data_IF_462061843786
#
_entry.id   IF_462061843786
#
_cell.length_a   1.000
_cell.length_b   1.000
_cell.length_c   1.000
_cell.angle_alpha   90.00
_cell.angle_beta   90.00
_cell.angle_gamma   90.00
#
_symmetry.space_group_name_H-M   'P 1'
#
loop_
_entity.id
_entity.type
_entity.pdbx_description
1 polymer ?
#
# COMPACT_ATOMS: atom_id res chain seq x y z
N UNK A 1 48.62 4.74 13.64
CA UNK A 1 47.58 4.06 14.45
C UNK A 1 47.93 3.01 13.05
N UNK A 2 48.38 1.52 13.71
CA UNK A 2 48.09 0.74 12.21
C UNK A 2 46.15 0.31 11.92
N UNK A 3 46.38 -0.48 10.96
CA UNK A 3 44.76 -0.96 10.59
C UNK A 3 44.81 -2.06 11.40
N UNK A 4 43.39 -2.71 12.11
CA UNK A 4 43.11 -4.03 13.05
C UNK A 4 42.83 -4.79 11.88
N UNK A 5 43.68 -5.87 12.17
CA UNK A 5 43.38 -6.94 11.55
C UNK A 5 41.92 -7.71 11.64
N UNK A 6 41.48 -8.23 10.50
CA UNK A 6 40.63 -9.25 10.38
C UNK A 6 40.31 -10.40 11.67
N UNK A 7 39.52 -10.31 12.24
CA UNK A 7 39.44 -11.22 13.34
C UNK A 7 40.24 -10.94 15.00
N UNK A 8 40.82 -10.26 15.07
CA UNK A 8 41.48 -9.69 16.13
C UNK A 8 40.71 -9.25 17.04
N UNK A 9 40.95 -9.48 18.08
CA UNK A 9 40.21 -8.53 19.75
C UNK A 9 40.30 -7.24 19.19
N UNK A 10 41.45 -6.24 18.98
CA UNK A 10 41.42 -4.99 17.90
C UNK A 10 40.19 -4.75 17.24
N UNK A 11 40.05 -5.91 16.41
CA UNK A 11 38.79 -5.40 14.98
C UNK A 11 37.51 -5.45 16.30
N UNK A 12 37.32 -6.73 16.18
CA UNK A 12 36.26 -7.23 17.63
C UNK A 12 35.34 -5.81 18.34
N UNK A 13 36.43 -5.59 18.89
CA UNK A 13 36.55 -4.21 20.10
C UNK A 13 36.13 -2.81 19.16
N UNK A 14 36.96 -2.69 18.11
CA UNK A 14 36.40 -1.52 16.98
C UNK A 14 34.81 -1.99 16.50
N UNK A 15 34.57 -3.14 16.42
CA UNK A 15 32.96 -2.93 15.43
C UNK A 15 32.26 -2.93 16.60
N UNK A 16 32.28 -3.72 17.89
CA UNK A 16 31.57 -3.32 18.95
C UNK A 16 31.18 -1.54 19.26
N UNK A 17 32.67 -0.82 19.79
CA UNK A 17 32.29 0.50 19.83
C UNK A 17 31.72 1.27 18.61
N UNK A 18 31.96 0.53 17.58
CA UNK A 18 30.83 1.08 16.14
C UNK A 18 29.87 1.33 16.00
N UNK A 19 28.87 0.13 16.62
CA UNK A 19 27.67 -0.50 16.60
C UNK A 19 26.98 0.04 17.59
N UNK A 20 27.60 0.78 19.22
CA UNK A 20 26.75 1.35 20.09
C UNK A 20 26.88 3.01 19.45
N UNK A 21 25.46 3.50 19.79
CA UNK A 21 25.28 4.67 19.78
C UNK A 21 25.72 6.35 18.91
N UNK A 22 26.60 5.72 18.00
CA UNK A 22 27.08 7.13 17.14
C UNK A 22 25.70 6.92 15.68
N UNK A 23 25.92 8.27 16.09
CA UNK A 23 25.06 9.11 14.43
C UNK A 23 25.74 8.77 13.67
N UNK A 24 25.26 8.59 13.06
CA UNK A 24 25.41 8.19 11.24
C UNK A 24 25.50 9.77 10.67
N UNK A 25 25.05 10.21 11.36
CA UNK A 25 25.52 12.50 10.85
C UNK A 25 26.82 12.57 11.01
N UNK A 26 28.13 11.34 11.14
CA UNK A 26 29.49 12.08 11.71
C UNK A 26 30.47 10.47 10.80
N UNK A 27 29.81 10.56 9.40
CA UNK A 27 30.40 9.16 8.65
C UNK A 27 30.90 9.99 7.10
N UNK A 28 32.07 9.82 6.93
CA UNK A 28 32.80 10.35 5.82
C UNK A 28 32.90 9.26 4.86
N UNK A 29 31.90 9.59 3.62
CA UNK A 29 31.85 8.46 2.83
C UNK A 29 33.32 8.16 1.93
N UNK A 30 34.00 9.46 1.07
CA UNK A 30 35.16 9.70 0.83
C UNK A 30 36.34 8.65 1.89
N UNK A 31 36.16 8.34 2.96
CA UNK A 31 37.05 7.63 3.64
C UNK A 31 37.15 6.96 4.29
N UNK A 32 35.78 6.42 4.12
CA UNK A 32 34.63 5.65 4.86
C UNK A 32 35.00 5.64 6.77
N UNK A 33 34.80 6.00 6.91
CA UNK A 33 35.45 6.19 8.46
C UNK A 33 34.10 7.16 9.48
N UNK A 34 33.80 6.37 9.94
CA UNK A 34 32.93 7.09 11.16
C UNK A 34 33.19 7.51 12.79
N UNK A 35 33.47 8.79 12.29
CA UNK A 35 33.62 9.68 13.58
C UNK A 35 32.82 9.35 14.70
N UNK A 36 33.02 9.92 16.02
CA UNK A 36 32.70 9.76 17.22
C UNK A 36 31.61 10.76 17.61
N UNK A 37 32.18 12.27 16.86
CA UNK A 37 31.19 13.61 17.58
C UNK A 37 31.52 14.62 16.29
N UNK A 38 30.73 15.43 16.84
CA UNK A 38 31.01 16.58 15.58
C UNK A 38 32.19 17.38 15.68
N UNK A 39 32.98 17.58 16.45
CA UNK A 39 34.04 17.48 16.88
C UNK A 39 34.93 16.77 15.97
N UNK A 40 35.16 15.51 16.10
CA UNK A 40 35.80 14.23 15.31
C UNK A 40 35.70 14.51 13.82
N UNK A 41 34.51 14.82 13.46
CA UNK A 41 33.86 15.39 11.91
C UNK A 41 34.73 16.48 11.54
N UNK A 42 34.72 17.47 12.09
CA UNK A 42 35.33 18.76 11.60
C UNK A 42 37.38 18.81 11.71
N UNK A 43 37.76 18.20 12.70
CA UNK A 43 38.91 17.88 12.35
C UNK A 43 39.11 16.96 11.61
N UNK A 44 38.53 15.56 11.27
CA UNK A 44 38.34 14.93 10.14
C UNK A 44 38.41 15.54 8.38
N UNK A 45 37.43 16.43 8.10
CA UNK A 45 37.69 16.79 7.10
C UNK A 45 38.69 17.69 6.78
N UNK A 46 39.16 18.91 8.09
CA UNK A 46 40.36 18.91 7.67
C UNK A 46 41.60 18.44 7.58
N UNK A 47 41.80 17.53 7.98
CA UNK A 47 43.06 16.69 8.14
C UNK A 47 43.30 16.30 5.88
N UNK A 48 44.72 16.60 6.42
CA UNK A 48 45.83 16.35 5.15
C UNK A 48 45.35 14.77 4.48
N UNK A 49 44.98 13.81 5.13
CA UNK A 49 44.13 12.55 4.48
C UNK A 49 42.86 12.47 4.18
N UNK A 50 42.03 13.19 4.76
CA UNK A 50 40.56 13.88 3.53
C UNK A 50 40.76 14.50 2.17
N UNK A 51 41.59 15.83 2.85
CA UNK A 51 42.14 16.28 1.42
C UNK A 51 42.23 15.68 0.42
N UNK A 52 43.50 14.78 0.72
CA UNK A 52 44.01 13.76 -0.13
C UNK A 52 43.10 13.02 -0.58
N UNK A 53 42.38 12.48 -0.09
CA UNK A 53 41.43 11.53 -1.01
C UNK A 53 40.16 12.66 -1.97
N UNK A 54 39.96 13.58 -1.12
CA UNK A 54 39.03 14.25 -1.92
C UNK A 54 39.37 15.02 -3.48
N UNK A 55 40.73 14.97 -3.34
CA UNK A 55 42.10 15.42 -4.54
C UNK A 55 41.71 14.50 -5.84
N UNK A 56 41.60 12.91 -5.34
CA UNK A 56 41.42 11.64 -6.07
C UNK A 56 40.08 11.34 -6.67
N UNK A 57 39.01 12.16 -5.82
CA UNK A 57 37.84 11.88 -6.15
C UNK A 57 37.19 12.34 -7.43
N UNK A 58 37.41 11.64 -8.58
CA UNK A 58 36.60 12.29 -10.08
C UNK A 58 35.38 12.57 -9.94
N UNK A 59 34.87 12.57 -10.93
CA UNK A 59 33.57 13.39 -11.92
C UNK A 59 32.56 11.70 -12.02
N UNK A 60 33.69 10.72 -12.33
CA UNK A 60 33.37 8.82 -12.53
C UNK A 60 33.09 8.49 -11.43
N UNK A 61 33.33 8.63 -10.16
CA UNK A 61 33.54 8.44 -8.72
C UNK A 61 31.92 9.13 -8.51
N UNK A 62 31.88 9.69 -8.68
CA UNK A 62 30.32 10.31 -8.49
C UNK A 62 29.38 9.87 -8.85
N UNK A 63 29.30 9.67 -10.14
CA UNK A 63 28.96 8.69 -11.16
C UNK A 63 28.58 7.62 -10.45
N UNK A 64 29.37 6.81 -10.02
CA UNK A 64 29.13 5.57 -9.27
C UNK A 64 28.26 5.55 -7.95
N UNK A 65 29.00 6.42 -7.38
CA UNK A 65 28.23 6.60 -6.15
C UNK A 65 26.68 6.83 -6.18
N UNK A 66 26.27 7.63 -7.24
CA UNK A 66 25.12 8.15 -7.74
C UNK A 66 23.93 6.49 -8.02
N UNK A 67 24.73 6.40 -9.24
CA UNK A 67 23.83 5.16 -9.21
C UNK A 67 23.81 3.97 -8.53
N UNK A 68 24.98 3.78 -7.46
CA UNK A 68 24.97 2.84 -6.25
C UNK A 68 23.67 3.26 -5.09
N UNK A 69 23.57 4.37 -4.97
CA UNK A 69 22.76 5.07 -4.07
C UNK A 69 20.89 4.81 -4.82
N UNK A 70 21.37 5.51 -6.15
CA UNK A 70 19.52 4.80 -6.78
C UNK A 70 19.48 3.84 -6.37
N UNK A 71 19.89 2.60 -6.90
CA UNK A 71 19.91 0.95 -6.77
C UNK A 71 19.28 0.69 -5.13
N UNK A 72 20.32 1.34 -4.21
CA UNK A 72 20.10 0.99 -2.86
C UNK A 72 18.81 1.48 -2.28
N UNK A 73 18.50 2.89 -2.85
CA UNK A 73 17.09 3.68 -2.72
C UNK A 73 16.10 2.96 -3.32
N UNK A 74 15.92 2.82 -4.40
CA UNK A 74 15.17 1.64 -5.15
C UNK A 74 14.72 0.47 -4.47
N UNK A 75 15.71 -0.49 -3.94
CA UNK A 75 15.68 -1.47 -3.72
C UNK A 75 15.08 -1.36 -2.71
N UNK A 76 15.57 -0.75 -1.13
CA UNK A 76 14.93 -0.40 0.38
C UNK A 76 13.26 -0.50 0.07
N UNK A 77 12.45 0.69 -1.41
CA UNK A 77 11.54 1.40 -1.34
C UNK A 77 10.72 0.44 -1.80
N UNK A 78 11.22 -0.84 -2.39
CA UNK A 78 10.14 -1.71 -3.62
C UNK A 78 10.30 -2.83 -2.20
N UNK A 79 11.09 -3.00 -1.05
CA UNK A 79 11.06 -4.04 0.14
C UNK A 79 10.00 -3.35 1.04
N UNK A 80 9.95 -2.41 1.30
CA UNK A 80 9.40 -1.50 2.67
C UNK A 80 7.90 -1.46 1.98
N UNK A 81 7.38 -0.40 1.32
CA UNK A 81 6.54 0.25 0.94
C UNK A 81 5.25 -0.41 -0.54
N UNK A 82 6.63 -0.97 -2.01
CA UNK A 82 6.35 -1.16 -2.90
C UNK A 82 4.93 -0.08 -3.46
N UNK A 83 4.22 -0.34 -3.68
CA UNK A 83 3.31 0.71 -4.43
C UNK A 83 2.75 1.63 -3.79
N UNK A 84 2.63 1.75 -2.17
CA UNK A 84 2.33 2.45 -1.37
C UNK A 84 3.15 4.03 -1.45
N UNK A 85 2.09 4.73 -1.18
CA UNK A 85 2.39 6.29 -0.66
C UNK A 85 3.13 6.86 0.21
N UNK A 86 4.25 7.15 0.91
CA UNK A 86 5.17 7.36 1.49
C UNK A 86 5.58 8.90 1.83
N UNK A 87 5.60 9.52 3.02
CA UNK A 87 5.98 10.51 2.66
C UNK A 87 7.71 10.89 2.67
N UNK A 88 8.48 11.85 1.78
CA UNK A 88 9.78 11.91 1.26
C UNK A 88 10.36 11.72 2.42
N UNK A 89 10.70 12.42 3.52
CA UNK A 89 11.33 12.58 4.89
C UNK A 89 11.63 11.46 5.60
N UNK A 90 10.28 10.98 5.46
CA UNK A 90 10.18 9.69 6.49
C UNK A 90 11.15 8.68 5.92
N UNK A 91 10.97 8.21 4.60
CA UNK A 91 11.41 6.95 3.90
C UNK A 91 12.97 7.51 3.86
N UNK A 92 13.39 8.95 3.51
CA UNK A 92 14.67 9.05 3.57
C UNK A 92 15.12 8.54 5.35
N UNK A 93 14.89 8.93 6.21
CA UNK A 93 15.17 8.91 7.43
C UNK A 93 15.39 7.22 7.76
N UNK A 94 14.70 6.72 7.20
CA UNK A 94 14.44 5.12 7.10
C UNK A 94 15.51 4.17 6.35
N UNK A 95 15.84 4.74 5.39
CA UNK A 95 17.05 4.72 4.35
C UNK A 95 18.25 5.10 4.78
N UNK A 96 18.53 6.04 5.42
CA UNK A 96 19.89 6.12 6.40
C UNK A 96 20.11 5.92 7.55
N UNK A 97 19.21 5.02 7.84
CA UNK A 97 19.29 4.47 9.65
C UNK A 97 20.28 3.00 9.37
N UNK A 98 20.66 2.86 8.04
CA UNK A 98 21.84 1.66 7.62
C UNK A 98 23.17 2.02 7.35
N UNK A 99 24.18 1.83 8.28
CA UNK A 99 25.67 2.57 7.92
C UNK A 99 26.48 2.40 6.94
N UNK A 100 26.06 1.37 6.00
CA UNK A 100 26.94 0.82 4.85
C UNK A 100 26.23 1.36 3.75
N UNK A 101 24.92 2.37 3.59
CA UNK A 101 24.15 2.70 2.38
C UNK A 101 25.05 4.15 2.45
N UNK A 102 25.41 4.41 1.69
CA UNK A 102 25.77 5.68 0.04
C UNK A 102 24.68 6.81 1.08
N UNK A 103 25.45 7.91 1.13
CA UNK A 103 24.83 9.14 2.03
C UNK A 103 24.41 10.24 0.35
N UNK A 104 23.17 10.74 0.54
CA UNK A 104 23.09 11.78 -0.44
C UNK A 104 24.12 12.66 -0.85
N UNK A 105 24.80 13.16 0.54
CA UNK A 105 26.39 13.94 0.38
C UNK A 105 27.28 13.52 -0.86
N UNK A 106 27.04 12.14 -1.10
CA UNK A 106 28.28 11.69 -1.68
C UNK A 106 27.58 11.68 -3.14
N UNK A 107 26.36 12.00 -3.76
CA UNK A 107 25.99 11.77 -4.81
C UNK A 107 26.28 13.08 -5.50
N UNK A 108 25.47 12.98 -7.05
CA UNK A 108 25.39 14.18 -7.63
C UNK A 108 24.30 15.64 -7.12
N UNK A 109 23.55 14.87 -6.19
CA UNK A 109 22.38 16.06 -6.08
C UNK A 109 22.19 16.71 -4.72
N UNK A 110 22.06 18.11 -5.02
CA UNK A 110 22.42 18.69 -3.94
C UNK A 110 21.34 18.66 -2.61
N UNK A 111 19.69 18.19 -3.05
CA UNK A 111 19.01 17.90 -1.64
C UNK A 111 18.12 16.68 -2.78
N UNK A 112 17.55 16.76 -1.21
CA UNK A 112 16.50 15.39 -1.71
C UNK A 112 15.24 15.45 -2.34
N UNK A 113 15.07 16.98 -2.75
CA UNK A 113 13.85 16.96 -3.72
C UNK A 113 14.02 16.85 -5.20
N UNK A 114 15.51 17.43 -5.14
CA UNK A 114 15.90 17.61 -6.62
C UNK A 114 16.09 15.95 -7.04
N UNK A 115 17.01 15.03 -6.21
CA UNK A 115 17.00 13.68 -6.49
C UNK A 115 15.67 13.34 -6.84
N UNK A 116 14.24 13.27 -6.26
CA UNK A 116 13.22 12.85 -6.11
C UNK A 116 12.94 13.77 -7.74
N UNK A 117 12.62 14.74 -8.06
CA UNK A 117 12.13 15.24 -8.80
C UNK A 117 12.84 14.15 -10.08
N UNK A 118 14.44 14.16 -9.78
CA UNK A 118 15.09 13.21 -10.90
C UNK A 118 14.50 11.99 -11.42
N UNK A 119 14.32 11.22 -10.29
CA UNK A 119 13.11 9.89 -10.08
C UNK A 119 12.42 10.11 -10.71
N UNK A 120 11.51 11.12 -10.88
CA UNK A 120 10.11 10.95 -11.32
C UNK A 120 10.15 11.75 -12.83
N UNK A 121 11.17 11.99 -13.33
CA UNK A 121 11.61 12.14 -14.63
C UNK A 121 12.03 10.99 -15.80
N UNK A 122 12.43 9.87 -14.61
CA UNK A 122 12.83 8.27 -15.40
C UNK A 122 11.64 8.01 -15.20
N UNK A 123 10.98 8.53 -14.25
CA UNK A 123 9.79 7.26 -14.07
C UNK A 123 9.82 5.94 -13.67
N UNK A 124 11.06 5.96 -12.40
CA UNK A 124 11.04 4.71 -11.72
C UNK A 124 9.87 4.76 -10.73
N UNK A 125 9.91 6.62 -9.91
CA UNK A 125 8.79 6.43 -8.97
C UNK A 125 8.03 7.58 -9.42
N UNK A 126 6.34 7.34 -8.51
CA UNK A 126 4.87 8.54 -8.82
C UNK A 126 5.51 9.18 -7.27
N UNK A 127 5.51 10.67 -8.06
CA UNK A 127 5.23 11.40 -6.95
C UNK A 127 4.04 12.28 -6.83
N UNK A 128 4.16 12.39 -5.82
CA UNK A 128 2.75 13.17 -5.49
C UNK A 128 2.83 14.04 -4.60
N UNK A 129 2.37 15.52 -4.89
CA UNK A 129 2.46 16.95 -4.31
C UNK A 129 3.38 17.63 -5.00
N UNK A 130 4.14 17.60 -6.36
CA UNK A 130 4.64 18.33 -6.97
C UNK A 130 3.68 19.41 -7.72
N UNK A 131 2.85 19.36 -7.55
CA UNK A 131 2.06 20.03 -8.87
C UNK A 131 1.34 21.12 -7.84
N UNK A 132 2.09 21.57 -6.32
CA UNK A 132 0.93 22.38 -5.75
C UNK A 132 2.06 23.62 -5.28
N UNK A 133 2.84 23.81 -5.78
CA UNK A 133 4.51 24.93 -5.32
C UNK A 133 5.14 25.16 -6.59
N UNK A 134 5.18 26.10 -6.61
CA UNK A 134 6.47 26.96 -8.17
C UNK A 134 7.99 26.35 -6.95
N UNK A 135 8.50 26.23 -7.94
CA UNK A 135 9.80 25.53 -8.15
C UNK A 135 10.49 25.85 -6.99
N UNK A 136 10.49 27.01 -6.31
CA UNK A 136 11.43 27.53 -5.32
C UNK A 136 11.12 27.09 -3.34
N UNK A 137 9.98 26.63 -3.64
CA UNK A 137 9.27 26.69 -1.84
C UNK A 137 8.25 25.08 -1.76
N UNK A 138 9.36 23.96 -2.35
CA UNK A 138 8.74 22.94 -2.17
C UNK A 138 8.82 22.44 -0.97
N UNK A 139 8.50 22.30 0.22
CA UNK A 139 8.50 21.56 1.50
C UNK A 139 9.08 20.44 1.10
N UNK A 140 10.00 19.88 1.71
CA UNK A 140 9.88 18.11 1.56
C UNK A 140 9.62 17.50 2.44
N UNK A 141 8.76 18.00 3.44
CA UNK A 141 8.22 17.60 4.39
C UNK A 141 6.59 16.58 3.85
N UNK A 142 6.02 17.26 2.94
CA UNK A 142 4.49 17.65 1.87
C UNK A 142 4.80 16.12 0.70
N UNK A 143 6.02 15.99 0.61
CA UNK A 143 5.83 15.25 -1.19
C UNK A 143 6.38 13.83 -0.35
N UNK A 144 4.86 12.97 -1.05
CA UNK A 144 4.82 11.70 -1.09
C UNK A 144 5.05 11.25 -2.70
N UNK A 145 6.21 10.05 -2.17
CA UNK A 145 6.34 8.69 -3.35
C UNK A 145 5.98 7.52 -3.09
N UNK A 146 5.47 6.76 -4.59
CA UNK A 146 5.32 5.75 -4.50
C UNK A 146 6.27 5.21 -5.76
N UNK A 147 7.00 3.66 -5.45
CA UNK A 147 7.56 2.91 -6.47
C UNK A 147 6.68 2.65 -7.81
N UNK A 148 6.85 3.03 -9.08
CA UNK A 148 6.48 2.22 -9.95
C UNK A 148 6.86 0.78 -10.59
N UNK A 149 6.58 0.04 -10.09
CA UNK A 149 7.15 -1.26 -10.84
C UNK A 149 6.49 -1.78 -12.20
N UNK A 150 8.07 -1.71 -12.64
CA UNK A 150 7.52 -2.23 -14.37
C UNK A 150 7.73 -3.56 -14.88
N UNK A 151 7.85 -4.83 -13.62
CA UNK A 151 8.10 -5.84 -13.80
C UNK A 151 6.68 -6.24 -14.80
N UNK A 152 7.53 -7.94 -15.30
CA UNK A 152 6.04 -8.07 -16.43
C UNK A 152 4.99 -8.62 -15.35
N UNK A 153 5.54 -9.18 -14.27
CA UNK A 153 4.77 -10.24 -13.11
C UNK A 153 3.68 -9.43 -12.47
N UNK A 154 4.25 -7.83 -12.78
CA UNK A 154 2.99 -7.21 -11.84
C UNK A 154 2.19 -6.24 -12.95
N UNK A 155 2.75 -6.05 -14.08
CA UNK A 155 2.14 -5.83 -15.12
C UNK A 155 0.52 -6.86 -15.47
N UNK A 156 1.31 -8.20 -15.60
CA UNK A 156 0.05 -9.50 -15.82
C UNK A 156 -0.73 -9.44 -14.72
N UNK A 157 -0.39 -9.15 -13.55
CA UNK A 157 -1.14 -9.05 -11.94
C UNK A 157 -2.07 -7.79 -12.17
N UNK A 158 -1.60 -6.75 -12.64
CA UNK A 158 -2.74 -5.57 -12.97
C UNK A 158 -2.99 -5.53 -13.74
N UNK A 159 -3.03 -6.33 -15.08
CA UNK A 159 -4.18 -6.71 -16.49
C UNK A 159 -5.10 -7.55 -15.91
N UNK A 160 -5.11 -8.88 -14.84
CA UNK A 160 -6.01 -9.50 -14.46
C UNK A 160 -6.66 -8.96 -13.23
N UNK A 161 -6.28 -7.83 -12.60
CA UNK A 161 -7.15 -7.18 -11.82
C UNK A 161 -8.11 -6.32 -12.40
N UNK A 162 -7.61 -5.93 -13.54
CA UNK A 162 -8.88 -4.59 -14.25
C UNK A 162 -9.92 -5.80 -14.88
N UNK A 163 -9.35 -6.83 -15.54
CA UNK A 163 -10.61 -7.92 -16.27
C UNK A 163 -11.28 -7.88 -15.15
N UNK A 164 -10.59 -8.33 -14.16
CA UNK A 164 -11.89 -8.57 -12.77
C UNK A 164 -13.02 -7.85 -12.30
N UNK A 165 -12.61 -6.53 -12.20
CA UNK A 165 -12.99 -5.10 -11.74
C UNK A 165 -13.90 -4.49 -12.86
N UNK A 166 -13.65 -4.72 -14.16
CA UNK A 166 -14.82 -4.67 -15.73
C UNK A 166 -15.67 -5.79 -16.06
N UNK A 167 -14.98 -6.99 -15.52
CA UNK A 167 -16.07 -7.70 -15.20
C UNK A 167 -17.39 -8.00 -14.22
N UNK A 168 -17.08 -7.37 -12.52
CA UNK A 168 -17.69 -7.41 -11.90
C UNK A 168 -18.80 -6.12 -12.26
N UNK A 169 -18.31 -5.23 -12.60
CA UNK A 169 -18.72 -3.67 -13.06
C UNK A 169 -19.96 -3.77 -14.29
N UNK A 170 -19.46 -4.95 -15.26
CA UNK A 170 -20.58 -6.11 -16.07
C UNK A 170 -21.52 -6.00 -15.17
N UNK A 171 -21.09 -7.36 -14.50
CA UNK A 171 -22.13 -8.04 -13.64
C UNK A 171 -22.69 -7.62 -12.96
N UNK A 172 -22.39 -6.63 -12.32
CA UNK A 172 -23.42 -5.26 -11.20
C UNK A 172 -24.11 -4.65 -12.10
N UNK A 173 -24.01 -4.38 -13.29
CA UNK A 173 -24.98 -3.49 -14.22
C UNK A 173 -25.67 -4.20 -14.73
N UNK A 174 -25.98 -5.49 -15.11
CA UNK A 174 -26.70 -6.77 -15.46
C UNK A 174 -27.74 -6.79 -13.94
N UNK A 175 -27.31 -7.19 -12.97
CA UNK A 175 -28.05 -7.31 -11.86
C UNK A 175 -28.72 -6.31 -11.54
N UNK A 176 -28.38 -5.21 -11.25
CA UNK A 176 -29.11 -3.78 -11.24
C UNK A 176 -30.33 -3.55 -12.28
N UNK A 177 -30.12 -3.64 -13.13
CA UNK A 177 -31.16 -3.65 -13.86
C UNK A 177 -32.26 -5.21 -14.07
N UNK A 178 -31.50 -6.10 -13.78
CA UNK A 178 -32.68 -7.13 -13.60
C UNK A 178 -33.62 -6.82 -12.12
N UNK A 179 -33.04 -6.39 -11.33
CA UNK A 179 -33.50 -5.88 -9.57
C UNK A 179 -34.53 -5.00 -10.02
N UNK A 180 -33.81 -3.91 -10.97
CA UNK A 180 -35.16 -2.72 -11.19
C UNK A 180 -36.20 -3.00 -12.09
N UNK A 181 -36.21 -4.22 -12.87
CA UNK A 181 -37.02 -4.58 -13.50
C UNK A 181 -38.27 -5.35 -12.65
N UNK A 182 -37.63 -6.27 -11.51
CA UNK A 182 -38.42 -7.13 -10.23
C UNK A 182 -39.19 -5.81 -9.99
N UNK A 183 -38.62 -4.49 -9.34
CA UNK A 183 -38.95 -3.56 -8.66
C UNK A 183 -40.44 -2.93 -9.23
N UNK A 184 -40.51 -2.72 -10.41
CA UNK A 184 -41.18 -1.96 -11.07
C UNK A 184 -42.24 -2.79 -11.64
N UNK A 185 -42.45 -3.88 -11.71
CA UNK A 185 -42.98 -5.14 -11.78
C UNK A 185 -43.57 -5.19 -10.21
N UNK A 186 -43.27 -5.46 -9.42
CA UNK A 186 -43.69 -5.67 -8.03
C UNK A 186 -44.32 -4.02 -7.44
N UNK A 187 -43.93 -3.19 -7.55
CA UNK A 187 -44.61 -1.47 -7.59
C UNK A 187 -45.70 -1.38 -8.83
N UNK A 188 -45.94 -2.15 -10.02
CA UNK A 188 -47.20 -1.98 -10.52
C UNK A 188 -48.49 -3.20 -9.91
N UNK A 189 -48.04 -4.44 -9.63
CA UNK A 189 -48.56 -5.47 -8.89
C UNK A 189 -49.03 -4.58 -7.37
N UNK A 190 -48.41 -3.87 -6.91
CA UNK A 190 -49.05 -3.55 -5.89
C UNK A 190 -50.11 -2.21 -5.96
N UNK A 191 -49.65 -1.31 -6.81
CA UNK A 191 -51.10 -0.46 -7.52
C UNK A 191 -51.65 -1.02 -8.00
N UNK A 192 -52.05 -2.32 -9.11
CA UNK A 192 -53.06 -3.04 -9.23
C UNK A 192 -53.90 -3.75 -7.89
N UNK A 193 -53.20 -4.22 -7.05
CA UNK A 193 -54.28 -4.32 -5.50
C UNK A 193 -54.55 -3.66 -4.73
N UNK A 194 -54.41 -2.47 -4.82
CA UNK A 194 -54.56 -0.95 -4.20
C UNK A 194 -55.46 -0.38 -5.16
N UNK A 195 -55.59 -0.71 -6.49
CA UNK A 195 -56.79 -0.33 -7.67
C UNK A 195 -57.57 -1.36 -7.15
N UNK A 196 -57.64 -2.95 -7.36
CA UNK A 196 -58.36 -3.80 -7.10
C UNK A 196 -59.48 -3.66 -5.78
N UNK A 197 -58.39 -3.17 -4.35
CA UNK A 197 -58.82 -3.08 -3.40
C UNK A 197 -59.67 -1.49 -2.74
N UNK A 198 -59.74 -0.66 -3.73
CA UNK A 198 -60.65 0.55 -3.72
C UNK A 198 -61.67 0.33 -4.90
N UNK A 199 -61.85 -0.50 -5.75
CA UNK A 199 -63.07 -0.71 -6.37
C UNK A 199 -63.81 -2.16 -5.58
N UNK A 200 -62.83 -2.89 -4.80
CA UNK A 200 -64.12 -3.81 -4.20
C UNK A 200 -64.75 -3.21 -2.78
N UNK A 201 -64.06 -2.14 -2.64
CA UNK A 201 -64.78 -1.46 -1.35
C UNK A 201 -65.61 -0.31 -2.09
N UNK A 202 -66.02 0.04 -3.08
CA UNK A 202 -66.76 0.54 -4.13
C UNK A 202 -68.06 -0.09 -4.73
N UNK A 203 -67.45 -1.72 -5.06
CA UNK A 203 -68.85 -2.50 -4.84
C UNK A 203 -69.66 -3.31 -4.07
N UNK A 204 -68.96 -2.77 -2.73
CA UNK A 204 -70.18 -3.54 -1.41
C UNK A 204 -71.14 -2.34 -1.03
N UNK A 205 -71.57 -1.48 -2.35
CA UNK A 205 -72.38 -0.30 -1.52
C UNK A 205 -74.16 -0.95 -2.46
N UNK A 206 -74.54 -2.26 -3.51
CA UNK A 206 -75.23 -2.52 -3.64
C UNK A 206 -76.01 -3.33 -3.05
N UNK A 207 -77.50 -3.45 -2.32
CA UNK A 207 -77.91 -4.67 -1.67
C UNK A 207 -77.77 -6.12 -2.40
N UNK A 208 -76.94 -7.07 -2.32
CA UNK A 208 -76.98 -8.14 -2.87
C UNK A 208 -77.95 -9.00 -1.96
N UNK A 209 -79.41 -9.33 -2.21
CA UNK A 209 -79.94 -10.31 -1.48
C UNK A 209 -78.96 -11.82 -1.16
N UNK A 210 -79.26 -12.19 -0.20
CA UNK A 210 -78.71 -13.54 0.46
C UNK A 210 -79.44 -14.36 -0.48
N UNK A 211 -78.04 -15.20 -1.29
CA UNK A 211 -78.93 -16.74 -1.53
C UNK A 211 -77.72 -17.71 -1.21
N UNK A 212 -78.32 -18.24 0.12
CA UNK A 212 -78.08 -19.15 0.61
C UNK A 212 -77.77 -20.48 -0.34
N UNK A 213 -76.05 -20.50 -0.40
CA UNK A 213 -75.46 -21.94 -0.94
C UNK A 213 -74.69 -22.67 0.18
N UNK A 214 -75.39 -24.03 0.63
CA UNK A 214 -75.33 -24.71 1.07
C UNK A 214 -73.46 -25.87 0.73
N UNK A 215 -72.60 -25.45 0.62
CA UNK A 215 -71.30 -26.14 0.32
C UNK A 215 -70.90 -27.46 1.48
N UNK A 216 -71.42 -29.01 1.69
CA UNK A 216 -70.41 -29.45 2.51
C UNK A 216 -68.86 -29.38 2.65
N UNK A 217 -68.37 -29.15 3.34
CA UNK A 217 -66.80 -29.84 3.73
C UNK A 217 -67.41 -30.81 3.73
N UNK A 218 -65.98 -31.41 2.76
CA UNK A 218 -65.59 -33.06 2.86
C UNK A 218 -64.14 -32.96 2.42
N UNK A 219 -63.39 -32.51 4.00
CA UNK A 219 -61.65 -32.53 3.85
C UNK A 219 -61.62 -34.50 4.66
N UNK A 220 -61.02 -34.52 3.10
CA UNK A 220 -60.71 -36.20 3.53
C UNK A 220 -58.85 -36.08 4.00
N UNK A 221 -58.56 -36.60 4.71
CA UNK A 221 -57.07 -36.37 5.44
C UNK A 221 -55.80 -36.86 4.81
N UNK A 222 -55.21 -36.51 4.03
CA UNK A 222 -53.95 -37.10 3.59
C UNK A 222 -52.81 -35.95 4.33
N UNK A 223 -51.91 -35.53 5.09
CA UNK A 223 -51.04 -36.77 5.98
C UNK A 223 -49.52 -36.49 4.73
N UNK A 224 -48.88 -36.08 5.41
CA UNK A 224 -47.28 -35.66 4.95
C UNK A 224 -46.49 -34.62 5.48
N UNK A 225 -45.51 -35.73 6.31
CA UNK A 225 -44.51 -34.95 7.57
C UNK A 225 -43.32 -33.43 6.66
N UNK A 226 -43.10 -32.69 7.85
CA UNK A 226 -42.15 -32.00 7.41
C UNK A 226 -41.53 -32.42 8.24
N UNK A 227 -40.03 -32.50 7.37
CA UNK A 227 -38.85 -32.71 8.57
C UNK A 227 -37.94 -31.68 9.43
N UNK A 228 -37.96 -31.42 10.51
CA UNK A 228 -37.39 -30.55 11.45
C UNK A 228 -35.65 -31.29 11.33
N UNK A 229 -34.70 -30.21 10.73
CA UNK A 229 -33.48 -30.45 10.72
C UNK A 229 -33.11 -29.81 11.81
N UNK A 230 -32.61 -31.08 12.51
CA UNK A 230 -31.97 -30.90 14.15
C UNK A 230 -30.36 -30.34 14.09
N UNK A 231 -30.48 -28.74 14.48
CA UNK A 231 -28.50 -28.50 14.77
C UNK A 231 -27.96 -29.09 15.31
N UNK A 232 -27.21 -29.59 15.01
CA UNK A 232 -25.89 -30.62 16.56
C UNK A 232 -24.93 -29.31 16.75
N UNK A 233 -24.80 -29.24 17.92
CA UNK A 233 -23.64 -28.65 18.78
C UNK A 233 -22.97 -29.82 18.69
N UNK A 234 -21.58 -29.37 19.20
CA UNK A 234 -20.50 -30.75 19.25
C UNK A 234 -19.62 -30.52 18.19
N UNK A 235 -17.67 -30.74 18.76
CA UNK A 235 -17.00 -30.77 19.24
C UNK A 235 -15.52 -30.37 19.12
N UNK A 236 -15.36 -29.36 19.74
CA UNK A 236 -13.82 -28.74 19.19
C UNK A 236 -12.56 -30.32 19.44
N UNK A 237 -11.72 -30.73 18.82
CA UNK A 237 -10.39 -31.26 18.58
C UNK A 237 -9.49 -30.30 19.10
N UNK A 238 -8.58 -30.22 20.01
CA UNK A 238 -7.64 -30.04 20.06
C UNK A 238 -6.11 -30.89 19.58
N UNK A 239 -5.44 -31.04 18.29
CA UNK A 239 -4.77 -31.42 18.22
C UNK A 239 -3.21 -31.15 18.62
N UNK A 240 -2.08 -31.68 19.47
CA UNK A 240 -0.79 -30.92 19.50
C UNK A 240 -0.23 -32.48 18.99
N UNK A 241 1.14 -31.51 18.55
CA UNK A 241 2.24 -32.74 17.88
C UNK A 241 2.24 -32.76 16.39
N UNK A 242 2.71 -32.31 15.28
CA UNK A 242 4.38 -32.32 15.41
C UNK A 242 4.95 -30.78 15.25
#
# INVERSE_FOLDING_TARGET
MGKAEFGTAKYLSNKMKARGLQKLKFYCQVCQKQCRDENGFKSHIRSPFHMKNISKVSNTDIARYTEQFEQDFLRLLRLSHGEKQIGVNKFYNEFIQDKHHIHMNATRFSSLTKFIQYLSKEGKVKVTGLDSLAEDEIDPSQLLISYIDKSQQNLLRKAELKELDENQESEQQMKSRLLQRQIELGQKEETAEDEIKSESATRSRLPQRAIHVNLKDTMKKAGGSSKKTKTMRGKVHKNVFM
#
